data_IF_947547965242
#
_entry.id   IF_947547965242
#
_cell.length_a   1.000
_cell.length_b   1.000
_cell.length_c   1.000
_cell.angle_alpha   90.00
_cell.angle_beta   90.00
_cell.angle_gamma   90.00
#
_symmetry.space_group_name_H-M   'P 1'
#
loop_
_entity.id
_entity.type
_entity.pdbx_description
1 polymer ?
#
# COMPACT_ATOMS: atom_id res chain seq x y z
N UNK A 1 6.41 -37.32 4.04
CA UNK A 1 5.78 -37.75 5.48
C UNK A 1 6.43 -36.52 6.47
N UNK A 2 4.95 -35.55 6.93
CA UNK A 2 5.35 -34.63 8.13
C UNK A 2 6.10 -35.45 9.83
N UNK A 3 6.67 -35.07 10.29
CA UNK A 3 7.27 -35.94 11.52
C UNK A 3 6.66 -36.27 12.44
N UNK A 4 5.08 -35.53 13.07
CA UNK A 4 4.16 -36.02 13.46
C UNK A 4 3.23 -37.84 12.98
N UNK A 5 3.39 -37.68 11.51
CA UNK A 5 3.07 -39.21 11.01
C UNK A 5 3.94 -40.12 11.44
N UNK A 6 4.84 -39.70 11.15
CA UNK A 6 6.55 -40.61 11.82
C UNK A 6 6.24 -40.70 12.86
N UNK A 7 6.39 -40.57 13.66
CA UNK A 7 5.65 -40.57 15.37
C UNK A 7 4.57 -41.04 15.74
N UNK A 8 3.41 -40.96 15.06
CA UNK A 8 2.19 -41.97 15.35
C UNK A 8 2.16 -42.96 14.37
N UNK A 9 2.87 -43.28 13.48
CA UNK A 9 2.94 -44.92 13.06
C UNK A 9 4.11 -45.88 14.28
N UNK A 10 5.34 -44.66 14.54
CA UNK A 10 6.05 -45.59 15.47
C UNK A 10 5.31 -45.66 16.94
N UNK A 11 4.65 -45.38 17.06
CA UNK A 11 3.79 -45.42 18.73
C UNK A 11 2.79 -46.37 18.12
N UNK A 12 1.99 -46.63 17.20
CA UNK A 12 1.25 -47.86 16.63
C UNK A 12 1.62 -48.69 16.77
N UNK A 13 3.30 -48.89 16.31
CA UNK A 13 3.74 -50.22 15.95
C UNK A 13 3.81 -50.64 17.49
N UNK A 14 4.67 -49.96 18.15
CA UNK A 14 5.10 -50.02 19.69
C UNK A 14 3.81 -50.19 20.64
N UNK A 15 3.20 -50.01 20.69
CA UNK A 15 1.55 -50.42 20.93
C UNK A 15 1.42 -51.98 21.08
N UNK A 16 1.38 -52.31 20.13
CA UNK A 16 0.92 -53.29 18.90
C UNK A 16 2.43 -54.20 20.04
N UNK A 17 3.27 -54.10 19.80
CA UNK A 17 4.81 -55.23 19.81
C UNK A 17 4.26 -54.88 21.96
N UNK A 18 4.31 -53.77 22.46
CA UNK A 18 3.77 -54.37 23.90
C UNK A 18 2.64 -54.82 24.38
N UNK A 19 1.65 -55.09 23.78
CA UNK A 19 0.78 -55.88 23.64
C UNK A 19 0.82 -57.46 23.58
N UNK A 20 1.64 -57.52 22.55
CA UNK A 20 2.39 -58.96 22.13
C UNK A 20 3.16 -59.22 23.25
N UNK A 21 3.98 -58.46 24.04
CA UNK A 21 5.01 -58.51 24.89
C UNK A 21 4.32 -59.04 26.50
N UNK A 22 3.14 -58.28 26.60
CA UNK A 22 1.79 -58.60 27.61
C UNK A 22 1.42 -59.62 27.13
N UNK A 23 0.77 -60.14 26.25
CA UNK A 23 0.20 -61.56 25.74
C UNK A 23 1.01 -62.53 26.33
N UNK A 24 2.13 -62.54 26.25
CA UNK A 24 3.75 -63.95 25.84
C UNK A 24 3.85 -63.63 27.94
N UNK A 25 3.72 -62.78 28.18
CA UNK A 25 4.00 -63.01 29.54
C UNK A 25 2.47 -63.23 30.96
N UNK A 26 1.58 -63.47 30.20
CA UNK A 26 0.46 -63.89 30.53
C UNK A 26 0.44 -65.27 30.67
N UNK A 27 0.35 -65.26 29.54
CA UNK A 27 -0.01 -66.87 28.64
C UNK A 27 0.90 -68.25 29.12
N UNK A 28 1.90 -67.69 29.38
CA UNK A 28 2.79 -68.58 29.76
C UNK A 28 3.82 -68.24 31.02
N UNK A 29 3.87 -68.68 32.32
CA UNK A 29 4.26 -68.34 33.50
C UNK A 29 5.85 -68.89 33.87
N UNK A 30 5.84 -69.69 32.93
CA UNK A 30 7.53 -70.20 33.16
C UNK A 30 9.23 -68.94 32.78
N UNK A 31 8.21 -68.23 32.06
CA UNK A 31 8.93 -67.26 31.54
C UNK A 31 8.23 -65.59 31.70
N UNK A 32 7.82 -65.66 32.51
CA UNK A 32 6.77 -64.56 32.84
C UNK A 32 7.84 -63.22 33.57
N UNK A 33 8.84 -64.07 34.67
CA UNK A 33 9.42 -63.03 35.41
C UNK A 33 10.75 -62.80 34.32
N UNK A 34 11.08 -63.18 33.26
CA UNK A 34 12.17 -62.66 32.38
C UNK A 34 11.29 -61.81 31.57
N UNK A 35 10.27 -61.88 31.32
CA UNK A 35 9.63 -60.84 30.34
C UNK A 35 9.10 -59.83 30.80
N UNK A 36 9.17 -59.77 32.15
CA UNK A 36 8.76 -58.56 33.33
C UNK A 36 9.52 -57.16 32.67
N UNK A 37 10.98 -57.51 32.95
CA UNK A 37 11.64 -55.92 31.86
C UNK A 37 11.29 -55.69 31.12
N UNK A 38 11.05 -56.42 29.82
CA UNK A 38 11.22 -56.23 28.39
C UNK A 38 9.87 -55.72 28.36
N UNK A 39 8.83 -55.93 28.92
CA UNK A 39 7.34 -55.08 29.49
C UNK A 39 7.64 -53.72 29.60
N UNK A 40 8.14 -53.46 30.53
CA UNK A 40 8.60 -52.11 31.27
C UNK A 40 9.22 -51.61 30.55
N UNK A 41 10.10 -51.93 29.87
CA UNK A 41 11.03 -50.56 28.59
C UNK A 41 9.91 -50.79 27.31
N UNK A 42 9.62 -51.82 27.05
CA UNK A 42 8.34 -51.08 25.84
C UNK A 42 7.38 -50.07 26.28
N UNK A 43 6.79 -50.19 28.03
CA UNK A 43 5.72 -49.52 28.37
C UNK A 43 6.48 -48.14 28.42
N UNK A 44 7.82 -47.80 28.88
CA UNK A 44 8.06 -46.61 28.95
C UNK A 44 8.40 -45.59 27.14
N UNK A 45 8.72 -46.81 26.38
CA UNK A 45 9.28 -46.13 25.12
C UNK A 45 7.50 -45.77 24.33
N UNK A 46 6.65 -46.05 24.69
CA UNK A 46 5.29 -46.02 24.49
C UNK A 46 5.04 -44.83 24.80
N UNK A 47 5.31 -44.22 26.47
CA UNK A 47 5.06 -43.11 27.12
C UNK A 47 6.06 -42.52 26.30
N UNK A 48 7.04 -42.10 25.95
CA UNK A 48 8.19 -41.34 25.21
C UNK A 48 7.51 -40.75 24.00
N UNK A 49 7.19 -41.97 23.29
CA UNK A 49 6.86 -41.63 21.81
C UNK A 49 5.51 -41.20 21.49
N UNK A 50 4.25 -41.14 22.45
CA UNK A 50 3.55 -40.27 23.26
C UNK A 50 3.78 -38.70 23.10
N UNK A 51 4.64 -38.74 24.07
CA UNK A 51 4.99 -37.20 24.27
C UNK A 51 6.00 -36.35 22.82
N UNK A 52 6.49 -37.34 22.25
CA UNK A 52 7.21 -37.11 21.05
C UNK A 52 6.17 -36.44 20.06
N UNK A 53 5.17 -37.12 19.89
CA UNK A 53 3.74 -37.25 18.74
C UNK A 53 3.48 -35.83 19.46
N UNK A 54 2.76 -35.28 20.75
CA UNK A 54 2.22 -34.25 21.00
C UNK A 54 3.32 -33.45 20.68
N UNK A 55 4.59 -33.52 21.07
CA UNK A 55 5.64 -32.46 20.93
C UNK A 55 5.51 -32.20 19.40
N UNK A 56 5.63 -32.85 18.52
CA UNK A 56 6.23 -32.87 16.99
C UNK A 56 4.35 -32.56 16.40
N UNK A 57 3.20 -32.68 16.79
CA UNK A 57 2.14 -32.24 17.02
C UNK A 57 1.65 -30.45 17.18
N UNK A 58 2.10 -30.17 18.27
CA UNK A 58 2.28 -28.71 18.72
C UNK A 58 3.18 -28.15 17.70
N UNK A 59 4.42 -28.87 17.43
CA UNK A 59 5.24 -27.90 16.77
C UNK A 59 5.57 -28.53 14.85
N UNK A 60 3.82 -28.69 14.83
CA UNK A 60 3.54 -28.53 13.20
C UNK A 60 3.39 -27.71 12.94
N UNK A 61 4.36 -26.97 12.13
CA UNK A 61 4.46 -25.86 10.82
C UNK A 61 3.53 -26.08 10.32
N UNK A 62 2.56 -25.58 10.17
CA UNK A 62 1.52 -25.56 9.26
C UNK A 62 2.26 -24.70 8.00
N UNK A 63 2.56 -25.97 6.98
CA UNK A 63 3.55 -25.09 5.78
C UNK A 63 2.23 -23.89 4.91
N UNK A 64 2.46 -22.87 5.27
CA UNK A 64 1.92 -21.81 5.44
C UNK A 64 3.02 -20.69 4.07
N UNK A 65 2.52 -20.84 2.46
CA UNK A 65 2.73 -20.54 1.84
C UNK A 65 3.34 -18.65 1.37
N UNK A 66 2.42 -18.40 2.41
CA UNK A 66 2.91 -17.01 3.25
C UNK A 66 3.61 -16.82 4.05
N UNK A 67 4.51 -16.26 4.06
CA UNK A 67 5.29 -15.48 5.07
C UNK A 67 4.55 -14.64 5.87
N UNK A 68 3.85 -14.67 7.53
CA UNK A 68 3.29 -13.87 7.84
C UNK A 68 4.38 -13.22 8.53
N UNK A 69 4.47 -11.50 8.74
CA UNK A 69 5.37 -10.93 9.70
C UNK A 69 4.91 -11.22 11.19
N UNK A 70 5.98 -11.08 11.84
CA UNK A 70 6.24 -10.95 13.47
C UNK A 70 4.94 -9.87 14.14
N UNK A 71 4.20 -10.20 14.77
CA UNK A 71 2.59 -9.39 15.38
C UNK A 71 3.19 -9.27 17.16
N UNK A 72 2.90 -8.49 17.47
CA UNK A 72 2.21 -8.44 18.38
C UNK A 72 1.37 -8.49 19.31
N UNK A 73 1.15 -9.01 20.75
CA UNK A 73 0.20 -9.92 21.34
C UNK A 73 -1.12 -9.56 21.05
N UNK A 74 -1.10 -8.36 21.18
CA UNK A 74 -2.22 -7.53 20.78
C UNK A 74 -2.92 -7.97 19.18
N UNK A 75 -2.05 -7.27 18.11
CA UNK A 75 -2.20 -8.27 17.10
C UNK A 75 -2.69 -9.44 16.61
N UNK A 76 -1.60 -10.45 17.21
CA UNK A 76 -1.83 -11.29 17.32
C UNK A 76 -3.48 -12.17 17.95
N UNK A 77 -3.65 -11.46 18.83
CA UNK A 77 -5.00 -11.59 19.56
C UNK A 77 -5.96 -11.35 18.51
N UNK A 78 -6.25 -10.17 17.79
CA UNK A 78 -7.10 -10.07 16.64
C UNK A 78 -7.25 -10.51 15.15
N UNK A 79 -6.02 -11.07 14.41
CA UNK A 79 -5.45 -12.02 14.14
C UNK A 79 -6.21 -13.26 14.22
N UNK A 80 -6.22 -13.66 15.31
CA UNK A 80 -7.01 -14.75 15.38
C UNK A 80 -8.35 -14.83 15.49
N UNK A 81 -8.98 -13.80 16.10
CA UNK A 81 -10.09 -13.45 16.05
C UNK A 81 -10.98 -13.48 14.78
N UNK A 82 -9.82 -13.13 13.80
CA UNK A 82 -10.25 -12.40 12.71
C UNK A 82 -10.33 -14.02 12.05
N UNK A 83 -9.25 -14.66 11.83
CA UNK A 83 -9.00 -16.09 11.23
C UNK A 83 -10.04 -17.18 11.90
N UNK A 84 -10.31 -16.79 12.73
CA UNK A 84 -11.47 -17.37 13.44
C UNK A 84 -13.13 -17.43 12.63
N UNK A 85 -13.27 -15.85 12.53
CA UNK A 85 -14.34 -15.68 11.94
C UNK A 85 -15.07 -15.98 10.23
N UNK A 86 -13.09 -16.07 9.37
CA UNK A 86 -13.25 -16.40 8.46
C UNK A 86 -13.14 -17.85 7.45
N UNK A 87 -12.61 -18.25 8.99
CA UNK A 87 -12.76 -19.80 8.59
C UNK A 87 -14.40 -20.91 9.37
N UNK A 88 -15.12 -19.53 9.69
CA UNK A 88 -17.04 -20.28 9.79
C UNK A 88 -17.64 -20.68 8.57
N UNK A 89 -18.24 -21.99 8.80
CA UNK A 89 -18.49 -22.78 7.71
C UNK A 89 -19.75 -21.84 6.79
N UNK A 90 -20.21 -21.26 7.35
CA UNK A 90 -21.35 -20.08 7.23
C UNK A 90 -20.54 -19.54 5.91
N UNK A 91 -19.33 -18.67 6.30
CA UNK A 91 -18.76 -17.16 6.27
C UNK A 91 -18.08 -17.66 4.87
N UNK A 92 -17.22 -19.11 4.37
CA UNK A 92 -16.65 -19.87 3.63
C UNK A 92 -17.98 -20.15 2.50
N UNK A 93 -19.19 -20.60 2.91
CA UNK A 93 -20.29 -20.85 1.56
C UNK A 93 -20.44 -19.53 1.34
N UNK A 94 -20.97 -18.76 1.43
CA UNK A 94 -21.18 -17.08 1.74
C UNK A 94 -20.31 -16.71 0.43
N UNK A 95 -18.94 -16.97 0.67
CA UNK A 95 -17.91 -16.28 -0.18
C UNK A 95 -17.30 -17.54 -1.32
N UNK A 96 -18.19 -18.54 -1.49
CA UNK A 96 -18.05 -19.38 -2.15
C UNK A 96 -16.40 -20.04 -2.20
N UNK A 97 -15.97 -20.21 -0.98
CA UNK A 97 -14.47 -20.53 -1.15
C UNK A 97 -14.13 -21.78 -1.35
N UNK A 98 -15.29 -22.85 -0.53
CA UNK A 98 -14.94 -24.35 -0.58
C UNK A 98 -14.84 -24.91 -2.10
N UNK A 99 -14.02 -25.95 -2.36
CA UNK A 99 -14.14 -26.47 -3.55
C UNK A 99 -14.40 -27.49 -3.43
N UNK A 100 -15.43 -28.48 -3.76
CA UNK A 100 -16.45 -29.53 -3.79
C UNK A 100 -15.41 -30.81 -4.78
N UNK A 101 -14.74 -31.74 -3.89
CA UNK A 101 -14.11 -32.74 -5.02
C UNK A 101 -14.57 -34.28 -4.35
N UNK A 102 -14.07 -34.85 -5.29
CA UNK A 102 -14.26 -36.31 -5.15
C UNK A 102 -14.32 -37.04 -3.51
N UNK A 103 -13.03 -36.60 -2.90
CA UNK A 103 -12.95 -36.58 -1.78
C UNK A 103 -12.94 -35.82 -0.66
N UNK A 104 -14.08 -34.99 -1.06
CA UNK A 104 -14.83 -34.07 0.23
C UNK A 104 -14.45 -32.61 -0.03
N UNK A 105 -14.90 -31.59 0.86
CA UNK A 105 -14.82 -30.34 0.54
C UNK A 105 -13.13 -30.14 0.63
N UNK A 106 -13.15 -29.33 -0.45
CA UNK A 106 -11.06 -28.65 0.38
C UNK A 106 -11.52 -27.08 0.76
N UNK A 107 -11.24 -26.69 1.79
CA UNK A 107 -11.83 -25.85 2.68
C UNK A 107 -10.16 -24.83 1.96
N UNK A 108 -10.30 -23.63 1.47
CA UNK A 108 -8.92 -22.44 1.54
C UNK A 108 -7.90 -22.62 2.63
N UNK A 109 -6.76 -22.38 2.94
CA UNK A 109 -5.81 -21.47 3.97
C UNK A 109 -5.91 -19.91 3.51
N UNK A 110 -6.43 -19.70 5.22
CA UNK A 110 -7.40 -18.14 5.34
C UNK A 110 -5.75 -18.39 6.26
N UNK A 111 -5.09 -16.82 6.16
CA UNK A 111 -4.43 -16.02 7.05
C UNK A 111 -4.50 -14.52 7.21
N UNK A 112 -4.28 -14.27 8.32
CA UNK A 112 -4.47 -12.81 8.86
C UNK A 112 -3.16 -12.29 9.42
N UNK A 113 -2.96 -10.90 8.94
CA UNK A 113 -1.80 -10.03 9.28
C UNK A 113 -2.55 -8.77 9.62
N UNK A 114 -2.17 -8.54 10.70
CA UNK A 114 -2.70 -7.19 12.06
C UNK A 114 -1.40 -6.62 12.11
N UNK A 115 -1.07 -5.24 12.05
CA UNK A 115 -0.47 -4.43 12.36
C UNK A 115 -0.39 -4.18 13.64
N UNK A 116 0.81 -3.41 14.47
CA UNK A 116 0.95 -3.60 16.18
C UNK A 116 -0.15 -2.27 16.39
N UNK A 117 -0.40 -1.18 15.73
CA UNK A 117 -0.99 -0.20 15.97
C UNK A 117 -2.70 -0.89 15.43
N UNK A 118 -2.78 -1.75 15.63
CA UNK A 118 -4.66 -2.42 15.21
C UNK A 118 -5.58 -1.66 14.11
N UNK A 119 -4.53 -0.82 13.34
CA UNK A 119 -5.47 0.26 12.56
C UNK A 119 -5.20 -0.35 11.52
N UNK A 120 -4.70 -1.49 10.34
CA UNK A 120 -4.59 -2.26 9.29
C UNK A 120 -4.18 -3.65 9.50
N UNK A 121 -4.30 -4.37 8.21
CA UNK A 121 -3.67 -5.38 8.06
C UNK A 121 -4.46 -6.20 6.76
N UNK A 122 -4.09 -7.67 6.61
CA UNK A 122 -4.78 -7.91 5.67
C UNK A 122 -4.92 -9.59 5.52
N UNK A 123 -5.80 -10.15 5.03
CA UNK A 123 -6.77 -11.80 4.89
C UNK A 123 -5.91 -11.84 4.02
N UNK A 124 -5.50 -12.97 3.82
CA UNK A 124 -4.69 -13.96 2.58
C UNK A 124 -5.76 -14.97 2.68
N UNK A 125 -5.98 -15.46 1.35
CA UNK A 125 -7.33 -16.52 1.39
C UNK A 125 -6.45 -17.18 0.52
N UNK A 126 -6.13 -18.58 0.31
CA UNK A 126 -5.72 -19.50 -0.78
C UNK A 126 -6.28 -19.56 -1.92
N UNK A 127 -6.22 -19.10 -3.49
CA UNK A 127 -7.11 -19.32 -4.36
C UNK A 127 -7.16 -20.98 -4.61
N UNK A 128 -7.53 -21.62 -4.43
CA UNK A 128 -8.10 -23.28 -4.87
C UNK A 128 -9.55 -22.71 -5.61
N UNK A 129 -10.30 -21.87 -5.78
CA UNK A 129 -11.12 -21.85 -7.35
C UNK A 129 -10.77 -21.14 -8.42
N UNK A 130 -9.82 -21.09 -8.65
CA UNK A 130 -9.63 -20.09 -10.02
C UNK A 130 -10.46 -19.03 -10.17
N UNK A 131 -10.68 -18.12 -9.16
CA UNK A 131 -10.91 -16.90 -8.98
C UNK A 131 -10.95 -15.94 -10.81
N UNK A 132 -11.89 -15.60 -11.56
CA UNK A 132 -11.50 -14.79 -12.47
C UNK A 132 -11.77 -13.63 -12.28
N UNK A 133 -11.03 -12.52 -12.83
CA UNK A 133 -10.85 -11.20 -12.49
C UNK A 133 -12.25 -10.38 -12.62
N UNK A 134 -12.95 -10.67 -12.90
CA UNK A 134 -14.16 -9.76 -12.94
C UNK A 134 -15.10 -10.24 -11.43
N UNK A 135 -14.90 -11.70 -10.52
CA UNK A 135 -15.29 -11.75 -9.45
C UNK A 135 -14.60 -11.23 -8.49
N UNK A 136 -13.51 -10.70 -8.57
CA UNK A 136 -12.15 -10.02 -7.65
C UNK A 136 -13.14 -8.65 -6.46
N UNK A 137 -13.93 -7.77 -7.28
CA UNK A 137 -14.40 -6.67 -6.98
C UNK A 137 -15.78 -7.31 -6.09
N UNK A 138 -16.46 -8.03 -6.39
CA UNK A 138 -17.44 -8.70 -6.00
C UNK A 138 -17.01 -9.75 -4.35
N UNK A 139 -15.63 -10.04 -4.68
CA UNK A 139 -15.43 -10.65 -3.72
C UNK A 139 -14.88 -9.16 -2.29
N UNK A 140 -14.30 -8.50 -2.93
CA UNK A 140 -13.90 -7.19 -2.06
C UNK A 140 -14.84 -6.70 -0.90
N UNK A 141 -16.06 -6.62 -1.71
CA UNK A 141 -17.23 -6.13 -1.12
C UNK A 141 -17.83 -7.16 -0.04
N UNK A 142 -17.84 -8.36 -0.43
CA UNK A 142 -18.22 -9.44 0.58
C UNK A 142 -17.60 -9.86 1.74
N UNK A 143 -16.28 -9.40 1.45
CA UNK A 143 -15.24 -9.68 2.62
C UNK A 143 -15.28 -8.56 3.77
N UNK A 144 -15.74 -7.08 2.38
CA UNK A 144 -15.49 -5.94 3.27
C UNK A 144 -17.09 -5.62 4.40
N UNK A 145 -18.20 -6.43 3.56
CA UNK A 145 -19.58 -6.92 4.14
C UNK A 145 -19.43 -7.50 5.66
N UNK A 146 -18.63 -8.70 5.69
CA UNK A 146 -18.12 -9.61 6.62
C UNK A 146 -17.38 -8.94 7.95
N UNK A 147 -16.72 -8.17 7.62
CA UNK A 147 -15.71 -7.77 8.24
C UNK A 147 -16.68 -6.23 9.04
N UNK A 148 -17.75 -5.55 8.58
CA UNK A 148 -18.92 -5.07 8.26
C UNK A 148 -19.87 -5.43 9.87
N UNK A 149 -20.04 -6.18 9.83
CA UNK A 149 -20.61 -7.32 11.20
C UNK A 149 -20.32 -7.16 12.17
N UNK A 150 -19.02 -8.01 12.55
CA UNK A 150 -18.53 -7.68 13.76
C UNK A 150 -17.45 -6.59 14.24
N UNK A 151 -16.53 -6.53 13.10
CA UNK A 151 -15.86 -5.31 12.90
C UNK A 151 -16.38 -3.87 12.37
N UNK A 152 -17.06 -3.70 12.22
CA UNK A 152 -17.48 -2.56 11.58
C UNK A 152 -16.24 -1.07 11.36
N UNK A 153 -15.35 -0.71 12.33
CA UNK A 153 -14.29 0.09 12.03
C UNK A 153 -13.65 -0.78 10.56
N UNK A 154 -13.57 -1.77 10.51
CA UNK A 154 -13.04 -2.42 9.28
C UNK A 154 -13.10 -2.41 8.26
N UNK A 155 -12.83 -2.04 7.34
CA UNK A 155 -13.14 -2.22 5.62
C UNK A 155 -11.90 -2.54 4.55
N UNK A 156 -12.19 -3.18 3.62
CA UNK A 156 -11.57 -3.55 2.40
C UNK A 156 -11.58 -2.62 1.83
N UNK A 157 -10.22 -2.32 1.84
CA UNK A 157 -10.01 -0.66 1.04
C UNK A 157 -9.39 -1.42 -0.37
N UNK A 158 -8.29 -2.37 -0.95
CA UNK A 158 -8.17 -3.12 -2.22
C UNK A 158 -7.80 -4.60 -2.01
N UNK A 159 -7.32 -5.08 -3.08
CA UNK A 159 -6.79 -6.51 -3.02
C UNK A 159 -6.07 -6.47 -4.14
N UNK A 160 -5.07 -7.39 -3.56
CA UNK A 160 -3.89 -7.85 -4.87
C UNK A 160 -3.89 -9.49 -4.79
N UNK A 161 -3.10 -10.21 -6.01
CA UNK A 161 -2.96 -11.45 -6.58
C UNK A 161 -0.87 -11.65 -5.78
N UNK A 162 -1.28 -12.79 -5.07
CA UNK A 162 0.34 -13.31 -4.93
C UNK A 162 0.87 -13.64 -6.41
N UNK A 163 2.72 -13.78 -5.87
CA UNK A 163 3.39 -13.87 -7.17
C UNK A 163 2.49 -16.06 -7.08
N UNK A 164 2.62 -15.87 -8.70
CA UNK A 164 1.99 -17.55 -8.69
C UNK A 164 0.20 -17.51 -8.70
N UNK A 165 -0.20 -16.71 -8.36
CA UNK A 165 -1.49 -16.59 -8.21
C UNK A 165 -2.18 -17.68 -7.15
N UNK A 166 -1.45 -17.87 -5.91
CA UNK A 166 -1.96 -19.17 -5.22
C UNK A 166 -2.23 -18.28 -4.02
N UNK A 167 -2.60 -16.72 -3.48
CA UNK A 167 -3.28 -16.49 -2.59
C UNK A 167 -4.07 -14.81 -3.58
N UNK A 168 -5.15 -14.68 -2.80
CA UNK A 168 -5.61 -13.31 -2.89
C UNK A 168 -5.44 -12.80 -1.54
N UNK A 169 -4.75 -11.56 -1.50
CA UNK A 169 -4.73 -10.87 -0.19
C UNK A 169 -5.94 -9.63 -0.43
N UNK A 170 -6.26 -9.57 0.63
CA UNK A 170 -7.22 -8.10 1.21
C UNK A 170 -7.20 -7.16 1.97
N UNK A 171 -6.50 -6.27 1.19
CA UNK A 171 -6.27 -4.92 2.41
C UNK A 171 -7.17 -4.54 3.31
N UNK A 172 -7.49 -4.39 4.82
CA UNK A 172 -8.36 -3.23 5.36
C UNK A 172 -7.90 -2.49 6.39
N UNK A 173 -8.37 -1.56 6.49
CA UNK A 173 -8.25 -0.32 7.56
C UNK A 173 -9.53 -0.26 8.02
N UNK A 174 -8.73 0.19 9.65
CA UNK A 174 -9.78 1.15 10.48
C UNK A 174 -10.23 2.23 9.47
N UNK A 175 -11.45 2.30 9.36
CA UNK A 175 -12.03 3.89 8.89
C UNK A 175 -12.84 4.96 9.33
N UNK A 176 -12.73 4.67 10.82
CA UNK A 176 -13.15 5.15 11.92
C UNK A 176 -12.01 5.90 12.58
N UNK A 177 -10.92 5.24 12.78
CA UNK A 177 -9.76 6.03 13.61
C UNK A 177 -9.00 7.14 12.79
N UNK A 178 -9.27 8.09 12.62
CA UNK A 178 -8.67 9.42 11.90
C UNK A 178 -6.83 9.46 12.34
N UNK A 179 -6.08 9.34 11.04
CA UNK A 179 -4.72 9.56 10.76
C UNK A 179 -4.58 10.92 10.61
N UNK A 180 -4.74 12.18 10.57
CA UNK A 180 -4.98 13.11 10.08
C UNK A 180 -4.27 14.16 11.40
N UNK A 181 -2.94 14.38 10.41
CA UNK A 181 -2.40 15.71 11.14
C UNK A 181 -3.35 17.14 11.37
N UNK A 182 -3.67 17.20 12.83
CA UNK A 182 -4.19 18.06 13.37
C UNK A 182 -3.70 19.31 12.95
N UNK A 183 -3.42 20.20 11.81
CA UNK A 183 -2.73 21.96 12.41
C UNK A 183 -3.13 22.65 12.51
N UNK A 184 -2.62 23.95 13.91
CA UNK A 184 -3.14 24.79 14.46
C UNK A 184 -3.02 25.41 13.50
N UNK A 185 -4.19 27.27 13.22
CA UNK A 185 -4.52 27.85 11.92
C UNK A 185 -3.39 29.41 13.00
N UNK A 186 -1.69 28.72 13.01
CA UNK A 186 -0.76 29.78 12.84
C UNK A 186 0.75 29.28 12.57
N UNK A 187 1.11 30.18 12.11
CA UNK A 187 2.57 30.42 11.14
C UNK A 187 3.58 28.95 11.40
N UNK A 188 3.65 28.66 12.66
CA UNK A 188 4.50 28.13 13.52
C UNK A 188 4.20 26.75 13.84
N UNK A 189 2.50 26.49 13.38
CA UNK A 189 2.17 25.45 13.24
C UNK A 189 1.92 23.91 12.50
N UNK A 190 2.84 24.14 11.27
CA UNK A 190 3.84 23.76 10.63
C UNK A 190 5.30 22.66 11.07
N UNK A 191 5.89 23.75 11.72
CA UNK A 191 7.06 22.92 12.53
C UNK A 191 7.13 21.77 13.19
N UNK A 192 6.11 21.46 13.51
CA UNK A 192 6.01 20.33 14.21
C UNK A 192 6.08 18.95 13.59
N UNK A 193 5.97 18.93 12.52
CA UNK A 193 5.78 17.96 11.16
C UNK A 193 7.10 18.35 10.04
N UNK A 194 7.72 19.20 10.69
CA UNK A 194 9.22 19.31 9.58
C UNK A 194 10.13 18.01 9.86
N UNK A 195 10.98 17.35 8.93
CA UNK A 195 11.26 16.34 9.64
C UNK A 195 13.14 16.74 9.64
N UNK A 196 13.75 15.61 10.23
CA UNK A 196 15.19 16.35 10.52
C UNK A 196 15.75 15.69 9.20
N UNK A 197 15.25 14.91 8.38
CA UNK A 197 15.44 14.26 7.05
C UNK A 197 14.79 15.28 5.78
N UNK A 198 15.61 15.76 5.11
CA UNK A 198 14.58 16.94 3.92
C UNK A 198 14.23 16.34 2.92
N UNK A 199 14.75 15.34 2.52
CA UNK A 199 13.69 14.53 1.66
C UNK A 199 12.38 13.71 2.05
N UNK A 200 12.05 13.79 3.44
CA UNK A 200 10.61 12.93 4.18
C UNK A 200 9.88 14.19 4.44
N UNK A 201 8.90 13.88 3.76
CA UNK A 201 7.72 15.09 3.70
C UNK A 201 6.35 14.41 4.35
N UNK A 202 6.01 14.77 5.48
CA UNK A 202 5.01 14.07 6.30
C UNK A 202 3.53 14.41 5.52
N UNK A 203 3.22 13.00 5.16
CA UNK A 203 1.63 13.59 4.91
C UNK A 203 0.72 13.16 5.91
N UNK A 204 0.79 12.13 6.56
CA UNK A 204 -0.23 12.11 7.52
C UNK A 204 0.38 11.54 8.61
N UNK A 205 -0.47 10.94 9.94
CA UNK A 205 0.22 10.45 11.01
C UNK A 205 1.68 9.03 10.66
N UNK A 206 0.82 8.45 9.56
CA UNK A 206 1.53 7.19 9.47
C UNK A 206 2.16 6.85 7.78
N UNK A 207 2.30 8.09 7.27
CA UNK A 207 2.54 8.40 5.49
C UNK A 207 3.59 8.99 5.25
N UNK A 208 5.08 8.91 4.98
CA UNK A 208 5.99 9.90 5.06
C UNK A 208 5.96 9.75 3.49
N UNK A 209 6.47 10.74 2.40
CA UNK A 209 6.73 10.97 1.34
C UNK A 209 8.26 11.11 1.01
N UNK A 210 9.01 9.75 0.35
CA UNK A 210 10.38 10.47 0.23
C UNK A 210 10.62 10.50 -1.20
N UNK A 211 11.10 11.77 -1.38
CA UNK A 211 11.31 12.88 -2.26
C UNK A 211 12.44 12.09 -3.42
N UNK A 212 13.73 11.38 -2.32
CA UNK A 212 15.07 10.91 -2.78
C UNK A 212 14.53 9.68 -3.80
N UNK A 213 13.65 9.06 -3.19
CA UNK A 213 13.45 7.01 -3.56
C UNK A 213 11.84 7.47 -4.85
N UNK A 214 11.37 8.34 -4.71
CA UNK A 214 9.64 8.31 -5.42
C UNK A 214 10.21 10.37 -5.54
N UNK A 215 10.65 11.17 -6.90
CA UNK A 215 10.72 12.05 -7.14
C UNK A 215 9.25 13.25 -7.48
N UNK A 216 8.20 12.56 -7.98
CA UNK A 216 7.52 13.20 -8.53
C UNK A 216 6.51 12.39 -7.56
N UNK A 217 4.76 13.57 -7.43
CA UNK A 217 3.53 13.43 -7.24
C UNK A 217 2.36 13.80 -7.65
N UNK A 218 1.32 12.91 -8.37
CA UNK A 218 0.32 13.28 -8.57
C UNK A 218 -0.90 13.36 -7.55
N UNK A 219 -1.56 14.49 -7.72
CA UNK A 219 -2.75 15.00 -6.30
C UNK A 219 -3.71 15.11 -7.79
N UNK A 220 -4.64 14.14 -7.51
CA UNK A 220 -6.38 14.61 -7.99
C UNK A 220 -7.74 14.76 -7.15
N UNK A 221 -8.10 15.66 -7.23
CA UNK A 221 -9.23 15.96 -5.95
C UNK A 221 -9.98 16.73 -7.00
N UNK A 222 -11.64 16.56 -6.88
CA UNK A 222 -12.70 16.48 -7.37
C UNK A 222 -12.71 18.44 -6.68
N UNK A 223 -13.49 19.45 -7.10
CA UNK A 223 -13.69 20.68 -6.42
C UNK A 223 -14.20 20.33 -4.89
N UNK A 224 -13.28 21.13 -4.12
CA UNK A 224 -14.39 21.14 -2.66
C UNK A 224 -13.44 19.49 -1.58
N UNK A 225 -13.26 18.96 -2.08
CA UNK A 225 -12.23 17.41 -1.99
C UNK A 225 -11.32 17.72 -1.03
N UNK A 226 -10.85 19.00 -0.54
CA UNK A 226 -9.34 19.49 -0.38
C UNK A 226 -8.23 19.60 -0.60
N UNK A 227 -8.08 20.14 -2.22
CA UNK A 227 -6.97 19.88 -3.03
C UNK A 227 -5.87 21.24 -2.25
N UNK A 228 -6.30 22.35 -2.46
CA UNK A 228 -5.72 23.78 -1.83
C UNK A 228 -5.35 23.69 -0.68
N UNK A 229 -6.23 22.43 0.04
CA UNK A 229 -5.70 22.38 1.76
C UNK A 229 -4.16 21.92 1.68
N UNK A 230 -4.43 20.65 0.87
CA UNK A 230 -3.48 19.52 0.49
C UNK A 230 -1.56 20.35 -0.23
N UNK A 231 -2.29 20.86 -1.42
CA UNK A 231 -0.96 21.55 -2.23
C UNK A 231 -0.37 22.58 -1.63
N UNK A 232 -1.66 23.57 -1.45
CA UNK A 232 -0.98 24.99 -1.12
C UNK A 232 -0.74 25.24 0.39
N UNK A 233 -2.01 24.76 1.03
CA UNK A 233 -1.72 25.32 2.49
C UNK A 233 -0.54 24.17 3.60
N UNK A 234 -0.83 23.36 3.04
CA UNK A 234 0.37 22.00 3.64
C UNK A 234 1.67 22.33 3.18
N UNK A 235 1.37 21.22 1.87
CA UNK A 235 2.63 20.52 1.13
C UNK A 235 3.96 22.09 0.64
N UNK A 236 3.25 22.90 0.17
CA UNK A 236 4.10 23.85 0.04
C UNK A 236 4.64 24.84 1.01
N UNK A 237 4.03 24.92 1.90
CA UNK A 237 4.64 25.50 3.44
C UNK A 237 5.57 24.39 3.82
N UNK A 238 5.33 23.42 3.90
CA UNK A 238 5.87 22.66 5.06
C UNK A 238 7.56 22.22 3.66
N UNK A 239 7.29 21.97 2.73
CA UNK A 239 8.66 22.06 1.73
C UNK A 239 9.59 22.93 1.99
N UNK A 240 8.68 24.15 1.97
CA UNK A 240 9.84 25.59 2.38
C UNK A 240 10.22 25.50 3.60
N UNK A 241 9.51 25.15 4.47
CA UNK A 241 9.94 25.05 6.04
C UNK A 241 10.91 24.28 6.10
N UNK A 242 11.14 22.84 5.20
CA UNK A 242 12.30 22.16 5.44
C UNK A 242 13.70 22.42 4.42
N UNK A 243 13.62 23.69 4.01
CA UNK A 243 14.89 24.20 3.11
C UNK A 243 14.46 24.07 1.13
N UNK A 244 13.36 23.75 1.12
CA UNK A 244 13.51 23.51 -0.16
C UNK A 244 12.82 24.47 -1.69
N UNK A 245 13.34 24.86 -2.38
CA UNK A 245 12.93 26.37 -3.29
C UNK A 245 11.32 25.37 -3.44
N UNK A 246 10.50 26.51 -3.22
CA UNK A 246 8.91 26.13 -3.72
C UNK A 246 8.63 27.52 -4.93
N UNK A 247 8.26 26.84 -6.15
CA UNK A 247 7.09 27.49 -6.83
C UNK A 247 6.12 27.02 -7.19
N UNK A 248 4.56 27.66 -7.56
CA UNK A 248 3.35 27.09 -7.25
C UNK A 248 2.90 27.73 -8.84
N UNK A 249 2.49 27.18 -9.47
CA UNK A 249 2.19 27.67 -10.85
C UNK A 249 0.57 26.91 -11.03
N UNK A 250 -0.40 27.95 -11.25
CA UNK A 250 -1.98 27.37 -11.52
C UNK A 250 -2.43 28.49 -12.72
N UNK A 251 -3.10 27.69 -13.50
CA UNK A 251 -4.12 28.23 -14.54
C UNK A 251 -5.19 28.75 -14.10
N UNK A 252 -5.50 28.77 -12.64
CA UNK A 252 -6.59 29.73 -11.47
C UNK A 252 -5.81 30.62 -10.86
N UNK A 253 -5.97 31.95 -11.11
CA UNK A 253 -5.51 32.61 -10.27
C UNK A 253 -5.73 32.82 -9.16
N UNK A 254 -4.65 31.84 -7.90
CA UNK A 254 -4.95 31.12 -6.60
C UNK A 254 -3.60 32.36 -5.78
N UNK A 255 -3.98 32.38 -4.38
CA UNK A 255 -3.07 33.05 -3.78
C UNK A 255 -1.96 32.66 -3.19
N UNK A 256 -1.73 31.30 -3.71
CA UNK A 256 -0.50 30.02 -3.64
C UNK A 256 0.16 30.70 -4.46
N UNK A 257 -0.36 31.12 -5.87
CA UNK A 257 0.78 31.59 -7.06
C UNK A 257 1.54 32.84 -6.65
N UNK A 258 0.81 33.87 -6.28
CA UNK A 258 1.50 35.02 -5.65
C UNK A 258 2.90 35.11 -4.21
N UNK A 259 2.41 34.03 -3.66
CA UNK A 259 2.84 33.51 -2.38
C UNK A 259 4.16 32.97 -2.31
N UNK A 260 4.23 31.92 -3.67
CA UNK A 260 5.88 30.86 -4.00
C UNK A 260 5.81 30.99 -5.31
N UNK A 261 5.82 32.46 -6.00
CA UNK A 261 6.28 33.53 -6.79
C UNK A 261 6.10 32.67 -8.38
N UNK A 262 5.04 31.89 -8.34
CA UNK A 262 4.56 31.44 -9.41
C UNK A 262 3.99 32.11 -10.44
N UNK A 263 3.13 31.39 -11.29
CA UNK A 263 2.72 32.08 -12.98
C UNK A 263 1.34 31.94 -12.80
N UNK A 264 0.12 32.64 -13.48
CA UNK A 264 -1.00 31.95 -13.31
C UNK A 264 -1.50 32.44 -15.08
N UNK A 265 -0.88 32.93 -15.94
CA UNK A 265 -1.06 33.28 -17.18
C UNK A 265 -0.77 31.97 -17.92
N UNK A 266 -1.20 31.21 -19.06
CA UNK A 266 -0.22 30.04 -19.44
C UNK A 266 0.82 29.74 -20.25
N UNK A 267 1.13 31.11 -21.37
CA UNK A 267 2.37 31.15 -22.07
C UNK A 267 3.44 30.79 -21.13
N UNK A 268 3.09 32.47 -19.39
CA UNK A 268 3.94 32.18 -18.53
C UNK A 268 4.29 31.10 -17.96
N UNK A 269 3.37 30.08 -17.60
CA UNK A 269 3.22 28.93 -17.04
C UNK A 269 4.24 27.95 -17.61
N UNK A 270 4.07 28.02 -19.31
CA UNK A 270 5.44 27.19 -20.19
C UNK A 270 6.52 27.54 -20.10
N UNK A 271 6.51 29.05 -20.11
CA UNK A 271 8.11 29.85 -19.66
C UNK A 271 8.73 29.33 -18.59
N UNK A 272 7.54 29.17 -17.71
CA UNK A 272 8.52 28.52 -16.29
C UNK A 272 9.09 27.27 -16.18
N UNK A 273 7.70 26.41 -16.78
CA UNK A 273 8.53 24.97 -17.03
C UNK A 273 9.73 24.58 -18.30
N UNK A 274 9.74 25.66 -19.09
CA UNK A 274 11.49 25.79 -19.92
C UNK A 274 12.59 26.15 -19.20
N UNK A 275 12.00 27.32 -18.35
CA UNK A 275 13.57 27.80 -17.61
C UNK A 275 13.42 26.80 -16.62
N UNK A 276 12.83 25.94 -15.96
CA UNK A 276 13.14 24.94 -15.00
C UNK A 276 13.59 23.67 -15.65
N UNK A 277 13.36 23.49 -16.88
CA UNK A 277 14.58 22.97 -17.48
C UNK A 277 15.94 23.11 -17.58
N UNK A 278 16.01 24.11 -18.42
CA UNK A 278 17.60 25.05 -18.10
C UNK A 278 18.39 25.30 -16.72
N UNK A 279 17.43 25.25 -15.69
CA UNK A 279 18.09 25.10 -14.15
C UNK A 279 18.57 23.32 -14.24
N UNK A 280 17.99 22.26 -14.68
CA UNK A 280 18.00 21.39 -14.68
C UNK A 280 19.17 21.01 -15.02
N UNK A 281 19.40 21.58 -16.64
CA UNK A 281 20.33 21.34 -17.27
C UNK A 281 21.84 21.72 -16.39
N UNK A 282 21.79 22.89 -16.05
CA UNK A 282 22.85 23.27 -15.60
C UNK A 282 23.37 22.56 -14.20
N UNK A 283 22.08 22.32 -13.23
CA UNK A 283 22.51 21.36 -12.41
C UNK A 283 22.87 20.06 -12.46
N UNK A 284 22.62 19.19 -14.00
CA UNK A 284 23.10 18.36 -14.13
C UNK A 284 24.39 18.20 -14.71
N UNK A 285 25.03 19.39 -15.27
CA UNK A 285 26.27 19.48 -15.98
C UNK A 285 27.25 19.68 -14.40
N UNK A 286 26.92 20.44 -13.47
CA UNK A 286 27.72 20.85 -12.38
C UNK A 286 28.05 19.15 -11.57
N UNK A 287 26.70 18.40 -11.42
CA UNK A 287 26.68 16.98 -10.92
C UNK A 287 27.79 15.91 -11.80
N UNK A 288 27.61 15.80 -12.96
CA UNK A 288 28.58 15.09 -13.64
C UNK A 288 29.84 16.20 -13.86
N UNK A 289 30.23 17.37 -13.81
CA UNK A 289 31.70 17.92 -13.20
C UNK A 289 31.98 17.42 -12.44
N UNK A 290 31.46 17.56 -11.31
CA UNK A 290 31.52 16.74 -10.07
C UNK A 290 32.24 15.62 -9.44
N UNK A 291 31.74 14.08 -10.94
CA UNK A 291 32.06 13.03 -11.04
C UNK A 291 30.82 12.21 -9.93
N UNK A 292 29.78 13.16 -9.79
CA UNK A 292 28.82 12.37 -9.22
C UNK A 292 27.57 11.85 -9.92
N UNK A 293 26.20 11.31 -9.24
CA UNK A 293 25.51 10.51 -9.95
C UNK A 293 24.23 11.30 -10.11
N UNK A 294 24.49 12.03 -8.66
CA UNK A 294 22.54 12.75 -8.32
C UNK A 294 23.02 13.83 -7.31
N UNK A 295 22.06 14.73 -7.21
CA UNK A 295 22.18 15.90 -6.50
C UNK A 295 22.00 15.94 -4.81
N UNK A 296 21.38 14.56 -4.45
CA UNK A 296 21.89 13.92 -3.07
C UNK A 296 23.24 13.91 -2.75
N UNK A 297 24.26 13.93 -3.38
CA UNK A 297 25.78 13.66 -2.89
C UNK A 297 26.20 14.87 -3.32
N UNK A 298 25.50 16.26 -3.46
CA UNK A 298 26.56 17.87 -3.37
C UNK A 298 25.62 18.16 -2.40
N UNK A 299 26.57 18.88 -1.99
CA UNK A 299 25.96 20.13 -0.43
C UNK A 299 25.43 21.07 -0.68
N UNK A 300 25.66 22.02 -2.36
CA UNK A 300 24.55 22.71 -1.92
C UNK A 300 23.63 22.89 -3.10
N UNK A 301 22.77 21.96 -2.96
CA UNK A 301 21.82 21.48 -4.15
C UNK A 301 20.61 21.74 -3.35
N UNK A 302 19.53 22.28 -3.09
CA UNK A 302 18.27 22.10 -2.14
C UNK A 302 17.41 21.42 -3.08
N UNK A 303 16.39 20.58 -2.87
CA UNK A 303 15.33 20.49 -3.65
C UNK A 303 14.46 21.48 -4.01
N UNK A 304 14.09 21.63 -5.17
CA UNK A 304 12.93 22.17 -6.00
C UNK A 304 11.70 21.53 -6.09
N UNK A 305 10.40 22.05 -5.13
CA UNK A 305 9.49 21.52 -5.91
C UNK A 305 8.65 22.59 -6.56
N UNK A 306 8.40 22.04 -7.69
CA UNK A 306 7.45 22.55 -8.97
C UNK A 306 5.84 22.44 -8.74
N UNK A 307 4.87 23.00 -8.39
CA UNK A 307 3.72 22.49 -8.12
C UNK A 307 3.00 23.03 -9.72
N UNK A 308 2.14 22.38 -10.41
CA UNK A 308 0.97 22.90 -11.11
C UNK A 308 0.13 22.21 -11.04
N UNK A 309 -0.56 23.40 -10.83
CA UNK A 309 -2.18 23.34 -10.23
C UNK A 309 -2.98 23.65 -11.62
N UNK A 310 -4.44 22.99 -11.60
CA UNK A 310 -5.17 23.34 -12.31
C UNK A 310 -4.79 22.51 -13.65
N UNK A 311 -4.16 22.01 -14.09
CA UNK A 311 -3.40 21.08 -15.29
C UNK A 311 -4.81 20.99 -16.66
N UNK A 312 -5.81 20.87 -16.13
CA UNK A 312 -7.02 20.48 -16.98
C UNK A 312 -7.36 21.67 -17.84
N UNK A 313 -7.61 22.92 -16.90
CA UNK A 313 -7.74 24.48 -17.01
C UNK A 313 -6.45 24.91 -18.32
N UNK A 314 -5.32 24.32 -17.82
CA UNK A 314 -4.03 24.85 -18.49
C UNK A 314 -3.95 24.47 -20.17
N UNK A 315 -4.62 22.86 -20.28
CA UNK A 315 -4.27 22.35 -21.45
C UNK A 315 -5.56 22.78 -22.25
N UNK A 316 -6.32 23.07 -21.84
CA UNK A 316 -7.39 24.09 -22.47
C UNK A 316 -7.12 25.18 -22.96
N UNK A 317 -6.62 26.18 -22.19
CA UNK A 317 -6.01 27.48 -22.47
C UNK A 317 -4.91 27.25 -23.30
N UNK A 318 -3.91 26.39 -23.28
CA UNK A 318 -3.17 26.41 -24.15
C UNK A 318 -3.66 25.62 -25.76
N UNK A 319 -4.38 24.76 -25.78
CA UNK A 319 -4.86 24.23 -26.74
C UNK A 319 -5.99 25.71 -27.82
N UNK A 320 -6.03 26.42 -26.81
CA UNK A 320 -7.03 27.58 -27.61
C UNK A 320 -5.94 28.63 -27.82
N UNK A 321 -5.12 28.88 -27.27
CA UNK A 321 -3.79 29.66 -27.77
C UNK A 321 -3.31 29.19 -29.44
N UNK A 322 -3.29 27.93 -29.00
CA UNK A 322 -2.58 27.35 -30.51
C UNK A 322 -3.63 27.51 -31.66
N UNK A 323 -5.00 27.56 -31.77
CA UNK A 323 -5.72 27.31 -32.60
C UNK A 323 -6.18 28.59 -32.38
N UNK A 324 -5.90 29.47 -32.24
CA UNK A 324 -5.64 31.24 -32.51
C UNK A 324 -4.25 31.67 -33.41
N UNK A 325 -2.98 31.22 -32.86
CA UNK A 325 -1.91 31.10 -33.24
C UNK A 325 -1.21 29.91 -33.75
N UNK A 326 -1.03 29.66 -34.65
CA UNK A 326 -0.47 27.93 -35.22
C UNK A 326 0.84 28.40 -34.84
N UNK A 327 1.63 29.39 -34.84
CA UNK A 327 3.05 29.63 -34.51
C UNK A 327 3.72 29.34 -33.41
N UNK A 328 2.83 29.45 -32.15
CA UNK A 328 3.41 29.31 -30.89
C UNK A 328 3.46 28.13 -30.49
N UNK A 329 3.10 26.68 -30.95
CA UNK A 329 3.15 25.76 -30.72
C UNK A 329 3.40 25.24 -28.99
N UNK A 330 2.37 26.00 -28.38
CA UNK A 330 2.52 26.39 -27.09
C UNK A 330 1.98 24.97 -26.34
N UNK A 331 1.08 24.59 -26.96
CA UNK A 331 0.88 22.94 -26.37
C UNK A 331 2.08 21.98 -26.55
N UNK A 332 3.22 22.29 -27.80
CA UNK A 332 4.08 21.44 -27.73
C UNK A 332 4.67 21.60 -26.82
N UNK A 333 5.55 22.80 -26.80
CA UNK A 333 6.69 23.37 -25.94
C UNK A 333 5.93 22.89 -24.56
N UNK A 334 5.05 22.76 -23.89
CA UNK A 334 4.37 22.40 -22.59
C UNK A 334 4.86 20.95 -22.66
N UNK A 335 4.48 20.19 -23.63
CA UNK A 335 4.32 19.03 -23.63
C UNK A 335 6.03 18.40 -23.57
N UNK A 336 6.80 19.32 -24.04
CA UNK A 336 8.25 18.90 -24.19
C UNK A 336 9.21 19.21 -22.75
N UNK A 337 8.46 20.46 -22.27
CA UNK A 337 9.15 20.77 -21.23
C UNK A 337 9.23 19.96 -20.00
N UNK A 338 7.35 20.09 -19.89
CA UNK A 338 7.05 18.87 -18.75
C UNK A 338 7.28 17.36 -18.47
N UNK A 339 7.35 16.45 -20.07
CA UNK A 339 8.37 15.29 -20.28
C UNK A 339 9.64 15.19 -19.74
N UNK A 340 10.59 16.29 -20.24
CA UNK A 340 11.85 16.41 -19.46
C UNK A 340 12.14 16.68 -18.29
N UNK A 341 11.50 17.15 -17.40
CA UNK A 341 11.48 17.30 -15.93
C UNK A 341 10.66 16.54 -15.47
N UNK A 342 10.22 15.60 -15.30
CA UNK A 342 9.47 14.57 -15.00
C UNK A 342 10.46 12.91 -15.38
N UNK A 343 10.60 13.11 -16.41
CA UNK A 343 12.14 12.52 -16.68
C UNK A 343 13.52 12.47 -16.05
N UNK A 344 14.03 13.33 -16.08
CA UNK A 344 14.97 13.44 -15.49
C UNK A 344 15.36 14.48 -13.87
N UNK A 345 14.02 15.72 -13.82
CA UNK A 345 14.12 16.37 -13.27
C UNK A 345 14.60 15.45 -11.46
N UNK A 346 14.35 14.45 -10.71
CA UNK A 346 14.94 13.78 -9.58
C UNK A 346 16.11 13.89 -9.82
N UNK A 347 16.95 13.49 -10.56
CA UNK A 347 18.35 12.77 -10.41
C UNK A 347 19.30 14.44 -10.06
N UNK A 348 18.44 15.63 -10.62
CA UNK A 348 19.04 17.17 -10.23
C UNK A 348 18.27 17.61 -9.04
N UNK A 349 17.20 17.01 -8.47
CA UNK A 349 16.96 17.68 -7.08
C UNK A 349 15.58 18.53 -7.34
N UNK A 350 14.95 18.22 -8.90
CA UNK A 350 13.69 18.54 -9.26
C UNK A 350 12.48 18.04 -9.17
N UNK A 351 11.41 18.85 -8.39
CA UNK A 351 10.16 17.35 -8.39
C UNK A 351 8.74 18.26 -8.70
N UNK A 352 8.28 17.74 -9.17
CA UNK A 352 6.94 17.92 -10.10
C UNK A 352 5.87 17.53 -8.89
N UNK A 353 5.06 18.25 -8.40
CA UNK A 353 3.33 18.37 -7.75
C UNK A 353 2.60 18.75 -8.97
N UNK A 354 2.17 17.27 -9.64
CA UNK A 354 0.84 17.39 -10.45
C UNK A 354 0.03 17.79 -9.93
N UNK A 355 -1.22 18.80 -10.28
CA UNK A 355 -2.23 18.65 -9.58
C UNK A 355 -3.55 18.83 -10.59
N UNK A 356 -4.97 18.11 -10.54
CA UNK A 356 -5.68 18.08 -11.27
C UNK A 356 -7.06 18.07 -10.95
N UNK A 357 -7.97 17.95 -11.28
CA UNK A 357 -9.59 17.89 -11.06
C UNK A 357 -9.54 16.13 -11.64
N UNK A 358 -8.82 15.81 -12.52
CA UNK A 358 -8.96 14.95 -13.52
C UNK A 358 -7.74 14.36 -13.83
N UNK A 359 -7.82 12.86 -13.96
CA UNK A 359 -6.66 12.09 -14.48
C UNK A 359 -6.52 11.80 -15.70
N UNK A 360 -7.77 11.93 -16.75
CA UNK A 360 -7.84 12.01 -17.91
C UNK A 360 -6.27 12.33 -18.59
N UNK A 361 -6.46 11.97 -19.86
CA UNK A 361 -5.48 12.12 -20.94
C UNK A 361 -5.42 13.90 -21.19
N UNK A 362 -6.41 14.24 -21.33
CA UNK A 362 -7.21 15.38 -21.63
C UNK A 362 -6.84 16.54 -20.72
N UNK A 363 -7.43 15.91 -18.89
CA UNK A 363 -7.81 16.44 -17.93
C UNK A 363 -6.16 16.55 -17.22
N UNK A 364 -5.38 16.14 -17.68
CA UNK A 364 -3.93 15.88 -16.83
C UNK A 364 -2.77 16.06 -17.72
N UNK A 365 -1.65 15.25 -17.27
CA UNK A 365 -0.07 15.30 -17.55
C UNK A 365 -0.21 14.52 -19.29
N UNK A 366 0.69 15.10 -19.96
CA UNK A 366 0.93 14.15 -21.03
C UNK A 366 1.82 12.72 -20.75
N UNK A 367 1.03 11.78 -21.58
CA UNK A 367 1.65 10.33 -21.51
C UNK A 367 2.81 9.96 -20.75
N UNK A 368 3.85 10.27 -21.17
CA UNK A 368 5.18 10.08 -20.54
C UNK A 368 5.36 10.79 -19.26
N UNK A 369 4.87 12.32 -18.72
CA UNK A 369 5.31 12.90 -17.88
C UNK A 369 4.20 11.90 -16.67
N UNK A 370 2.99 11.44 -17.17
CA UNK A 370 1.54 11.21 -16.21
C UNK A 370 2.34 9.71 -15.46
N UNK A 371 2.85 8.85 -16.57
CA UNK A 371 3.65 7.74 -16.18
C UNK A 371 4.83 8.04 -15.16
N UNK A 372 5.55 8.73 -15.54
CA UNK A 372 6.32 9.33 -14.44
C UNK A 372 6.12 9.67 -12.88
N UNK A 373 4.89 10.57 -12.77
CA UNK A 373 4.40 11.00 -11.67
C UNK A 373 3.40 10.04 -11.43
N UNK A 374 3.10 9.03 -11.68
CA UNK A 374 2.61 7.76 -11.06
C UNK A 374 2.64 6.51 -9.83
N UNK A 375 3.78 7.17 -9.63
CA UNK A 375 4.61 6.73 -8.20
C UNK A 375 4.57 6.98 -7.10
N UNK A 376 3.97 8.30 -6.97
CA UNK A 376 3.21 8.88 -5.53
C UNK A 376 1.85 9.76 -6.43
N UNK A 377 0.79 8.87 -6.13
CA UNK A 377 -0.23 9.77 -6.28
C UNK A 377 -1.07 9.36 -5.11
N UNK A 378 -2.25 10.68 -4.45
CA UNK A 378 -3.05 10.82 -4.01
C UNK A 378 -4.63 11.47 -4.72
N UNK A 379 -5.29 10.40 -4.32
CA UNK A 379 -6.53 10.65 -4.90
C UNK A 379 -7.58 10.84 -3.64
N UNK A 380 -8.71 11.91 -3.88
CA UNK A 380 -9.34 12.62 -3.25
C UNK A 380 -10.80 12.62 -3.64
N UNK A 381 -11.86 12.45 -2.30
CA UNK A 381 -13.26 12.91 -3.05
C UNK A 381 -13.29 11.92 -4.01
N UNK A 382 -14.26 11.93 -5.17
CA UNK A 382 -15.29 11.64 -5.95
C UNK A 382 -13.80 11.06 -7.00
N UNK A 383 -13.01 11.53 -7.18
CA UNK A 383 -11.86 11.11 -8.04
C UNK A 383 -11.37 9.33 -7.26
N UNK A 384 -10.96 9.50 -5.98
CA UNK A 384 -10.73 8.64 -5.42
C UNK A 384 -11.93 7.24 -5.20
N UNK A 385 -12.92 7.37 -5.86
CA UNK A 385 -13.99 6.61 -6.15
C UNK A 385 -14.14 6.05 -7.57
N UNK A 386 -13.83 6.71 -8.39
CA UNK A 386 -13.68 6.65 -9.75
C UNK A 386 -13.02 5.59 -10.15
N UNK A 387 -13.43 5.02 -10.62
CA UNK A 387 -12.30 3.48 -11.34
C UNK A 387 -11.68 4.17 -12.34
N UNK A 388 -12.18 4.92 -13.43
CA UNK A 388 -11.59 5.83 -14.62
C UNK A 388 -10.48 6.17 -14.52
N UNK A 389 -10.39 7.56 -13.52
CA UNK A 389 -9.54 8.18 -12.63
C UNK A 389 -8.33 7.46 -12.17
N UNK A 390 -8.27 6.02 -11.51
CA UNK A 390 -7.92 5.38 -11.02
C UNK A 390 -7.25 4.41 -12.16
N UNK A 391 -7.90 3.93 -13.45
CA UNK A 391 -7.07 3.51 -14.12
C UNK A 391 -5.44 4.13 -14.83
N UNK A 392 -5.74 5.75 -14.76
CA UNK A 392 -4.44 6.02 -15.34
C UNK A 392 -3.62 6.54 -14.45
N UNK A 393 -3.17 6.60 -13.06
CA UNK A 393 -2.42 6.50 -12.24
C UNK A 393 -2.20 5.71 -11.22
N UNK A 394 -3.02 4.43 -11.04
CA UNK A 394 -3.07 3.56 -10.14
C UNK A 394 -3.22 2.43 -10.68
N UNK A 395 -2.84 2.18 -11.75
CA UNK A 395 -2.72 0.91 -12.65
C UNK A 395 -2.83 -0.68 -12.13
N UNK A 396 -3.69 -1.59 -12.34
CA UNK A 396 -4.20 -2.78 -11.25
C UNK A 396 -5.01 -2.54 -10.22
N UNK A 397 -5.14 -1.37 -9.58
CA UNK A 397 -6.44 -0.55 -8.95
C UNK A 397 -7.62 -0.35 -9.21
N UNK A 398 -7.98 -0.27 -10.59
CA UNK A 398 -9.52 0.47 -10.84
C UNK A 398 -10.26 -0.01 -9.83
N UNK A 399 -10.46 -1.20 -10.10
CA UNK A 399 -11.40 -2.13 -9.33
C UNK A 399 -11.67 -1.76 -8.39
N UNK A 400 -11.71 -1.03 -7.64
CA UNK A 400 -11.27 -0.92 -5.90
C UNK A 400 -13.05 -0.91 -5.69
N UNK A 401 -13.35 -1.03 -3.89
CA UNK A 401 -14.62 -1.16 -3.66
C UNK A 401 -15.38 0.06 -3.81
N UNK A 402 -16.50 0.73 -4.53
CA UNK A 402 -16.90 1.74 -3.95
C UNK A 402 -17.13 2.06 -2.82
N UNK A 403 -16.68 3.95 -2.60
CA UNK A 403 -16.85 4.14 -1.48
C UNK A 403 -16.88 5.44 -1.42
N UNK A 404 -18.10 6.40 -0.58
CA UNK A 404 -17.99 7.85 -0.60
C UNK A 404 -17.26 8.43 0.38
N UNK A 405 -15.76 9.41 -0.42
CA UNK A 405 -14.90 9.75 0.67
C UNK A 405 -15.74 11.42 0.94
N UNK A 406 -15.19 11.47 2.37
CA UNK A 406 -16.02 13.10 3.17
C UNK A 406 -14.76 13.45 2.10
N UNK A 407 -15.14 15.46 2.85
CA UNK A 407 -13.86 16.30 2.48
C UNK A 407 -12.71 15.90 3.55
N UNK A 408 -11.46 15.97 2.32
CA UNK A 408 -10.13 15.85 2.11
C UNK A 408 -9.94 14.06 2.78
N UNK A 409 -10.97 13.52 2.03
CA UNK A 409 -10.51 12.03 2.18
C UNK A 409 -10.58 11.23 0.89
N UNK A 410 -9.72 10.23 1.02
CA UNK A 410 -9.25 9.63 -0.31
C UNK A 410 -8.87 8.18 -0.24
N UNK A 411 -7.59 8.38 -1.32
CA UNK A 411 -6.61 7.18 -1.48
C UNK A 411 -5.06 7.41 -1.68
N UNK A 412 -4.31 7.12 -1.32
CA UNK A 412 -3.12 7.42 -1.33
C UNK A 412 -2.28 6.11 -1.61
N UNK A 413 -1.25 6.03 -3.16
CA UNK A 413 -0.19 4.82 -2.83
C UNK A 413 0.90 5.54 -3.33
N UNK A 414 1.79 5.42 -2.58
CA UNK A 414 3.61 6.02 -2.79
C UNK A 414 4.43 5.10 -2.59
N UNK A 415 4.76 4.42 -3.54
CA UNK A 415 5.92 3.35 -3.69
C UNK A 415 7.50 4.05 -2.55
N UNK A 416 7.97 3.43 -2.03
CA UNK A 416 9.10 3.84 -1.32
C UNK A 416 9.01 4.29 0.27
N UNK A 417 7.38 4.24 0.33
CA UNK A 417 6.98 4.83 1.96
C UNK A 417 6.83 3.40 2.42
N UNK A 418 6.91 2.27 2.05
CA UNK A 418 6.75 0.98 2.88
C UNK A 418 5.85 0.30 2.36
N UNK A 419 5.97 -0.82 2.44
CA UNK A 419 4.88 -2.10 1.85
C UNK A 419 3.88 -2.06 1.94
N UNK A 420 3.16 -1.34 3.20
CA UNK A 420 1.68 -0.91 2.84
C UNK A 420 1.57 0.26 1.76
N UNK A 421 2.21 1.39 1.70
CA UNK A 421 1.36 1.91 0.34
C UNK A 421 2.09 1.67 -0.87
N UNK A 422 2.63 0.45 -1.36
CA UNK A 422 2.76 0.15 -2.73
C UNK A 422 1.36 -0.07 -3.12
N UNK A 423 0.50 -0.63 -2.59
CA UNK A 423 -0.83 -0.71 -2.61
C UNK A 423 -1.96 0.63 -2.46
N UNK A 424 -2.76 0.95 -3.15
CA UNK A 424 -3.57 2.15 -2.49
C UNK A 424 -4.30 1.98 -0.84
N UNK A 425 -4.27 2.52 -0.62
CA UNK A 425 -4.46 2.65 1.29
C UNK A 425 -5.59 3.84 1.17
N UNK A 426 -6.63 4.11 2.48
CA UNK A 426 -7.14 5.24 2.84
C UNK A 426 -6.45 5.99 3.84
N UNK A 427 -6.46 7.50 3.20
CA UNK A 427 -5.86 8.91 3.32
C UNK A 427 -6.70 9.54 3.57
N UNK A 428 -6.17 10.79 4.41
CA UNK A 428 -6.91 12.01 4.96
C UNK A 428 -5.89 12.98 4.80
N UNK A 429 -6.35 14.31 4.42
CA UNK A 429 -5.28 15.56 4.14
C UNK A 429 -5.17 15.85 5.43
N UNK A 430 -4.33 16.30 5.65
CA UNK A 430 -4.10 17.42 7.04
C UNK A 430 -5.23 18.33 7.46
N UNK A 431 -5.55 18.91 8.69
CA UNK A 431 -7.11 19.58 9.14
C UNK A 431 -6.32 20.73 9.47
N UNK A 432 -6.63 21.60 9.55
CA UNK A 432 -6.63 22.95 9.80
C UNK A 432 -7.58 23.31 10.76
N UNK A 433 -7.28 23.23 11.68
CA UNK A 433 -8.25 23.61 12.99
C UNK A 433 -8.14 25.54 13.02
N UNK A 434 -9.51 25.80 13.25
CA UNK A 434 -9.63 27.22 12.79
C UNK A 434 -10.05 27.91 14.35
#
# INVERSE_FOLDING_TARGET
MQSYQVSLIAFANTVVLTGAINFVRYTIPTISTFITVPFFIALVLDCILVILFIVTWIQREEVSTITIPNMSSNARQLSKKLKKLFNDKQITDVLKLSNSTRYGDEMPEISVWVNETLIDGYIAIENIANWERADREKFEQRVSGILAGKYQRFAVITSELTAGDSFIIFYFEDTLTSQRLIVKDNTDSLKPFVNDDKHAIKLSKNLIWHSDIVPMMSIIARTRAGKSVLAGRYLARLMLLQGWTVEYNSAKYDRYVKEFNGQSEPIEIVKRAEYWCTVMDDRLAKINKAGKDKYLEMEDMPDIALFFDELGNLNVSLESLDKVDKTLKITSRWTTAINRLSATGGSSGIHIIAISQFATKEGFLPSLARVNCSDAVIMLGGAADSAEERKYLMSGFADMPKRSYGKGQGVARIIGSGKKWEVPHFYETPWFDY
#
